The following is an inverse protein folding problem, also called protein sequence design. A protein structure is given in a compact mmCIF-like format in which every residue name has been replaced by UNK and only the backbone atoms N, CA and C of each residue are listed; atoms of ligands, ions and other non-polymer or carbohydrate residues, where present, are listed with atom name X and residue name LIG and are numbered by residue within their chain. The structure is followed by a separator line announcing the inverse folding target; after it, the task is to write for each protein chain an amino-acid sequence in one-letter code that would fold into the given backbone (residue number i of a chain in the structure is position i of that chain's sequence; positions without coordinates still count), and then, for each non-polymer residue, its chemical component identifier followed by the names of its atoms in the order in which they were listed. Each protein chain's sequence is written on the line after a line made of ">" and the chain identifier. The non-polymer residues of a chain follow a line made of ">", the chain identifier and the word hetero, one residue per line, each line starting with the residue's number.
data_IF_728432367840
#
_entry.id   IF_728432367840
#
_cell.length_a   1.000
_cell.length_b   1.000
_cell.length_c   1.000
_cell.angle_alpha   90.00
_cell.angle_beta   90.00
_cell.angle_gamma   90.00
#
_symmetry.space_group_name_H-M   'P 1'
#
loop_
_entity.id
_entity.type
_entity.pdbx_description
1 polymer ?
#
# COMPACT_ATOMS: atom_id res chain seq x y z
N UNK A 1 29.62 -3.64 -12.30
CA UNK A 1 29.63 -5.21 -11.67
C UNK A 1 29.61 -5.80 -10.40
N UNK A 2 29.79 -4.99 -9.74
CA UNK A 2 29.31 -6.00 -7.99
C UNK A 2 27.72 -6.26 -7.74
N UNK A 3 26.87 -5.87 -8.44
CA UNK A 3 25.54 -6.54 -8.05
C UNK A 3 25.05 -7.71 -9.56
N UNK A 4 26.10 -7.18 -10.45
CA UNK A 4 25.85 -8.78 -11.46
C UNK A 4 26.87 -9.93 -10.66
N UNK A 5 27.65 -10.17 -10.16
CA UNK A 5 28.64 -10.96 -9.27
C UNK A 5 27.72 -11.11 -8.14
N UNK A 6 26.90 -10.75 -7.36
CA UNK A 6 26.11 -10.93 -5.95
C UNK A 6 25.19 -11.56 -6.57
N UNK A 7 24.16 -11.08 -7.72
CA UNK A 7 23.08 -12.05 -8.16
C UNK A 7 23.40 -13.06 -8.91
N UNK A 8 24.91 -13.83 -9.56
CA UNK A 8 25.42 -14.88 -9.75
C UNK A 8 25.77 -15.45 -8.41
N UNK A 9 26.49 -15.11 -7.42
CA UNK A 9 26.51 -15.84 -6.22
C UNK A 9 25.11 -16.43 -5.24
N UNK A 10 24.13 -15.87 -5.25
CA UNK A 10 22.69 -16.17 -5.12
C UNK A 10 22.44 -17.22 -6.01
N UNK A 11 22.47 -16.53 -7.26
CA UNK A 11 21.60 -17.94 -7.69
C UNK A 11 22.40 -19.25 -7.74
N UNK A 12 23.50 -18.80 -7.54
CA UNK A 12 24.49 -20.29 -7.48
C UNK A 12 24.20 -20.95 -5.83
N UNK A 13 24.24 -20.56 -4.95
CA UNK A 13 24.40 -20.29 -3.86
C UNK A 13 22.40 -21.59 -3.63
N UNK A 14 21.35 -21.48 -4.25
CA UNK A 14 20.33 -22.30 -4.24
C UNK A 14 21.07 -23.32 -4.83
N UNK A 15 21.70 -23.24 -5.81
CA UNK A 15 22.10 -24.84 -6.53
C UNK A 15 23.15 -25.14 -5.83
N UNK A 16 24.10 -25.27 -4.86
CA UNK A 16 24.60 -25.48 -4.06
C UNK A 16 24.09 -26.44 -2.46
N UNK A 17 23.23 -25.05 -1.88
CA UNK A 17 22.54 -25.30 -0.78
C UNK A 17 21.06 -25.15 -1.06
N UNK A 18 20.23 -26.13 -1.18
CA UNK A 18 18.87 -25.72 -1.04
C UNK A 18 18.02 -25.41 -0.02
N UNK A 19 18.51 -25.84 1.30
CA UNK A 19 18.19 -25.00 2.80
C UNK A 19 18.29 -23.40 2.61
N UNK A 20 19.52 -22.97 1.99
CA UNK A 20 19.48 -21.30 1.81
C UNK A 20 18.81 -20.84 0.80
N UNK A 21 17.55 -21.97 0.09
CA UNK A 21 17.15 -21.17 -1.24
C UNK A 21 16.36 -20.01 -1.48
N UNK A 22 15.46 -20.16 -0.16
CA UNK A 22 14.85 -18.73 0.21
C UNK A 22 15.42 -17.49 0.55
N UNK A 23 16.24 -17.41 1.61
CA UNK A 23 17.36 -16.69 1.53
C UNK A 23 18.08 -15.93 0.68
N UNK A 24 17.91 -16.71 -0.46
CA UNK A 24 19.13 -16.47 -1.72
C UNK A 24 18.17 -16.37 -3.24
N UNK A 25 17.07 -16.41 -3.20
CA UNK A 25 16.35 -15.49 -4.06
C UNK A 25 15.73 -14.86 -3.48
N UNK A 26 15.57 -14.65 -2.07
CA UNK A 26 15.12 -13.21 -1.95
C UNK A 26 16.47 -12.16 -1.80
N UNK A 27 17.28 -12.53 -1.51
CA UNK A 27 18.99 -11.56 -2.05
C UNK A 27 18.86 -11.20 -2.97
N UNK A 28 18.31 -12.28 -4.12
CA UNK A 28 18.85 -11.70 -5.55
C UNK A 28 17.97 -11.13 -6.27
N UNK A 29 16.65 -11.26 -5.41
CA UNK A 29 15.56 -10.31 -6.09
C UNK A 29 15.61 -8.84 -5.33
N UNK A 30 16.56 -8.69 -4.31
CA UNK A 30 16.67 -7.18 -3.60
C UNK A 30 18.13 -6.56 -4.60
N UNK A 31 18.78 -7.15 -4.87
CA UNK A 31 19.90 -7.11 -5.58
C UNK A 31 19.33 -6.68 -7.61
N UNK A 32 18.51 -6.97 -7.86
CA UNK A 32 17.45 -7.02 -9.02
C UNK A 32 16.90 -6.09 -8.91
N UNK A 33 16.29 -5.46 -7.75
CA UNK A 33 15.62 -4.20 -7.47
C UNK A 33 16.13 -2.72 -7.60
N UNK A 34 17.73 -2.90 -6.86
CA UNK A 34 18.89 -1.99 -6.79
C UNK A 34 19.48 -1.83 -8.85
N UNK A 35 19.10 -3.02 -9.15
CA UNK A 35 19.24 -3.00 -10.56
C UNK A 35 18.26 -2.36 -11.68
N UNK A 36 17.45 -1.74 -10.78
CA UNK A 36 15.46 -1.70 -11.62
C UNK A 36 15.42 -2.74 -12.54
N UNK A 37 15.61 -4.07 -12.32
CA UNK A 37 15.51 -5.11 -13.11
C UNK A 37 13.94 -5.32 -12.23
N UNK A 38 12.78 -4.98 -12.31
CA UNK A 38 11.80 -5.23 -11.95
C UNK A 38 10.67 -6.47 -11.88
N UNK A 39 10.75 -6.58 -13.46
CA UNK A 39 10.42 -8.27 -14.22
C UNK A 39 11.04 -9.61 -13.59
N UNK A 40 12.62 -8.91 -13.62
CA UNK A 40 13.22 -10.35 -13.13
C UNK A 40 13.47 -10.27 -11.58
N UNK A 41 13.11 -9.29 -10.70
CA UNK A 41 12.55 -9.35 -9.37
C UNK A 41 11.31 -9.91 -9.47
N UNK A 42 9.98 -9.76 -10.01
CA UNK A 42 8.74 -10.08 -9.49
C UNK A 42 8.60 -11.93 -10.27
N UNK A 43 9.96 -11.91 -10.75
CA UNK A 43 10.15 -13.73 -11.57
C UNK A 43 10.86 -14.43 -10.03
N UNK A 44 12.15 -14.06 -9.56
CA UNK A 44 12.70 -14.30 -8.75
C UNK A 44 11.95 -14.84 -7.46
N UNK A 45 10.94 -13.78 -7.19
CA UNK A 45 10.03 -13.70 -5.73
C UNK A 45 9.03 -14.65 -5.82
N UNK A 46 8.72 -14.78 -7.14
CA UNK A 46 7.92 -15.88 -7.66
C UNK A 46 8.25 -17.23 -7.56
N UNK A 47 9.57 -17.50 -7.95
CA UNK A 47 10.59 -18.76 -7.54
C UNK A 47 10.35 -18.93 -6.21
N UNK A 48 10.77 -17.82 -4.70
CA UNK A 48 10.29 -17.84 -3.64
C UNK A 48 9.22 -18.71 -3.17
N UNK A 49 8.08 -17.74 -3.52
CA UNK A 49 6.91 -18.22 -2.98
C UNK A 49 6.42 -19.80 -3.79
N UNK A 50 6.60 -19.93 -4.72
CA UNK A 50 6.27 -21.65 -5.51
C UNK A 50 7.27 -22.70 -4.64
N UNK A 51 8.28 -22.77 -4.97
CA UNK A 51 9.19 -23.41 -4.01
C UNK A 51 9.73 -23.53 -2.69
N UNK A 52 9.34 -22.71 -2.10
CA UNK A 52 9.56 -22.40 -0.56
C UNK A 52 8.43 -22.03 -0.13
N UNK A 53 7.30 -22.32 0.02
CA UNK A 53 5.74 -22.04 0.40
C UNK A 53 5.51 -21.58 1.80
N UNK A 54 6.89 -22.14 2.67
CA UNK A 54 6.62 -22.06 4.51
C UNK A 54 7.94 -21.05 4.56
N UNK A 55 8.38 -20.74 3.60
CA UNK A 55 9.35 -19.43 3.99
C UNK A 55 9.13 -18.17 4.97
N UNK A 56 9.83 -17.93 5.73
CA UNK A 56 9.90 -17.02 6.77
C UNK A 56 10.24 -15.76 5.83
N UNK A 57 10.51 -15.66 4.55
CA UNK A 57 10.16 -14.55 3.58
C UNK A 57 9.10 -14.19 2.78
N UNK A 58 8.35 -14.43 3.04
CA UNK A 58 6.84 -14.99 1.92
C UNK A 58 6.52 -13.61 2.31
N UNK A 59 5.90 -13.38 3.43
CA UNK A 59 5.06 -11.95 3.42
C UNK A 59 6.21 -10.78 2.83
N UNK A 60 7.56 -10.79 3.34
CA UNK A 60 8.24 -9.77 2.71
C UNK A 60 8.40 -10.21 1.00
N UNK A 61 8.24 -10.95 0.40
CA UNK A 61 8.64 -11.39 -0.61
C UNK A 61 6.90 -10.60 -1.75
N UNK A 62 5.75 -11.28 -0.62
CA UNK A 62 4.77 -10.49 -1.08
C UNK A 62 4.69 -9.14 -1.55
N UNK A 63 4.83 -8.33 -0.33
CA UNK A 63 5.48 -6.65 -0.51
C UNK A 63 6.22 -6.35 -1.22
N UNK A 64 7.72 -6.86 -1.74
CA UNK A 64 8.72 -6.61 -2.67
C UNK A 64 7.65 -6.82 -3.74
N UNK A 65 6.98 -7.72 -4.60
CA UNK A 65 6.37 -7.96 -5.45
C UNK A 65 5.60 -7.11 -5.74
N UNK A 66 4.67 -6.73 -4.88
CA UNK A 66 3.62 -5.30 -4.73
C UNK A 66 4.74 -4.17 -5.29
N UNK A 67 5.30 -3.93 -4.58
CA UNK A 67 6.28 -2.75 -4.29
C UNK A 67 7.33 -2.82 -6.48
N UNK A 68 7.32 -3.83 -6.90
CA UNK A 68 7.96 -4.17 -8.10
C UNK A 68 6.84 -2.96 -9.18
N UNK A 69 5.52 -4.02 -9.11
CA UNK A 69 4.85 -4.10 -9.61
C UNK A 69 4.56 -2.49 -9.46
N UNK A 70 4.17 -1.74 -8.52
CA UNK A 70 4.01 0.10 -8.79
C UNK A 70 5.19 0.39 -9.16
N UNK A 71 6.46 -0.05 -9.25
CA UNK A 71 7.59 0.71 -10.72
C UNK A 71 7.34 0.41 -11.20
N UNK A 72 6.57 -0.18 -11.76
CA UNK A 72 6.44 -0.63 -12.94
C UNK A 72 4.70 0.25 -13.72
N UNK A 73 4.23 0.45 -12.45
CA UNK A 73 3.31 1.62 -12.94
C UNK A 73 2.09 0.43 -13.12
N UNK A 74 1.96 -0.70 -13.24
CA UNK A 74 1.22 -1.67 -12.46
C UNK A 74 0.10 -1.83 -11.79
N UNK A 75 -0.68 -0.62 -11.39
CA UNK A 75 -0.99 -0.58 -10.10
C UNK A 75 -2.02 -1.62 -9.67
N UNK A 76 -2.60 -2.09 -10.78
CA UNK A 76 -3.57 -3.68 -10.83
C UNK A 76 -3.19 -4.76 -9.89
N UNK A 77 -1.82 -5.24 -10.60
CA UNK A 77 -0.76 -5.97 -10.04
C UNK A 77 -0.30 -6.09 -9.06
N UNK A 78 -0.02 -4.42 -8.55
CA UNK A 78 0.36 -4.43 -6.89
C UNK A 78 -0.60 -4.53 -5.84
N UNK A 79 -1.73 -4.09 -6.20
CA UNK A 79 -2.85 -4.10 -5.51
C UNK A 79 -3.25 -5.60 -5.12
N UNK A 80 -3.42 -6.60 -6.21
CA UNK A 80 -3.34 -7.83 -6.43
C UNK A 80 -2.17 -8.53 -5.24
N UNK A 81 -1.20 -8.18 -5.39
CA UNK A 81 -0.04 -8.55 -4.37
C UNK A 81 -0.14 -8.12 -3.04
N UNK A 82 -0.50 -7.08 -2.68
CA UNK A 82 -0.80 -6.32 -1.43
C UNK A 82 -1.85 -7.39 -0.88
N UNK A 83 -3.14 -7.45 -1.38
CA UNK A 83 -4.00 -7.69 -1.03
C UNK A 83 -3.84 -9.67 -0.48
N UNK A 84 -3.32 -10.11 -1.22
CA UNK A 84 -3.09 -11.67 -1.00
C UNK A 84 -2.08 -11.30 0.44
N UNK A 85 -1.28 -10.63 0.07
CA UNK A 85 -0.40 -10.13 1.69
C UNK A 85 -1.36 -9.77 3.09
N UNK A 86 -2.22 -8.71 2.91
CA UNK A 86 -2.92 -8.38 3.66
C UNK A 86 -3.85 -9.63 4.62
N UNK A 87 -4.70 -10.57 3.37
CA UNK A 87 -5.26 -11.74 3.49
C UNK A 87 -4.47 -12.63 3.75
N UNK A 88 -3.37 -12.80 3.92
CA UNK A 88 -2.15 -14.39 4.43
C UNK A 88 -1.71 -13.89 6.01
N UNK A 89 -1.24 -13.11 5.70
CA UNK A 89 -0.34 -12.22 7.12
C UNK A 89 -0.84 -10.95 7.38
N UNK A 90 -2.05 -10.75 8.34
CA UNK A 90 -2.55 -9.86 8.45
C UNK A 90 -1.51 -9.26 9.74
N UNK A 91 -0.81 -10.13 10.36
CA UNK A 91 -0.07 -9.39 12.02
C UNK A 91 1.25 -9.14 10.88
N UNK A 92 1.64 -8.77 10.23
CA UNK A 92 3.08 -8.78 9.60
C UNK A 92 2.88 -7.14 9.59
N UNK A 93 4.03 -6.60 10.03
CA UNK A 93 3.93 -4.80 9.99
C UNK A 93 3.91 -4.52 8.29
N UNK A 94 4.84 -5.67 7.26
CA UNK A 94 4.60 -5.24 5.73
C UNK A 94 3.08 -5.47 5.68
N UNK A 95 2.36 -6.48 5.77
CA UNK A 95 0.56 -5.93 5.66
C UNK A 95 0.23 -4.73 5.74
N UNK A 96 0.52 -3.91 7.02
CA UNK A 96 -0.39 -2.88 6.94
C UNK A 96 0.45 -1.67 6.69
N UNK A 97 1.67 -1.72 6.43
CA UNK A 97 1.73 -1.08 4.26
C UNK A 97 0.86 -1.15 3.57
N UNK A 98 1.41 -2.55 3.05
CA UNK A 98 0.64 -3.06 2.12
C UNK A 98 -1.13 -2.32 1.97
N UNK A 99 -1.45 -2.61 3.20
CA UNK A 99 -3.03 -2.07 3.43
C UNK A 99 -3.27 -0.54 3.04
N UNK A 100 -2.12 0.06 3.78
CA UNK A 100 -2.30 1.52 3.07
C UNK A 100 -2.25 1.80 1.79
N UNK A 101 -0.86 1.06 1.23
CA UNK A 101 -0.26 1.34 -0.38
C UNK A 101 -1.75 0.82 -1.20
N UNK A 102 -2.49 0.00 -0.90
CA UNK A 102 -3.87 -0.30 -1.71
C UNK A 102 -4.81 0.61 -1.94
N UNK A 103 -5.11 1.71 -0.86
CA UNK A 103 -5.19 3.12 -0.57
C UNK A 103 -4.84 4.36 -1.46
N UNK A 104 -3.72 4.31 -1.10
CA UNK A 104 -3.01 5.23 -1.91
C UNK A 104 -3.07 5.00 -3.71
N UNK A 105 -2.78 3.81 -3.73
CA UNK A 105 -2.93 2.99 -5.34
C UNK A 105 -4.16 3.51 -6.36
N UNK A 106 -5.01 2.49 -4.91
CA UNK A 106 -7.25 3.36 -5.52
C UNK A 106 -6.96 5.02 -5.82
N UNK A 107 -6.62 5.78 -4.78
CA UNK A 107 -6.60 7.10 -5.11
C UNK A 107 -5.88 8.08 -6.65
N UNK A 108 -4.58 7.22 -6.70
CA UNK A 108 -3.92 7.49 -7.56
C UNK A 108 -4.70 6.85 -9.41
N UNK A 109 -5.19 6.12 -9.17
CA UNK A 109 -6.16 5.35 -10.02
C UNK A 109 -7.82 6.55 -9.97
N UNK A 110 -7.97 7.73 -9.27
CA UNK A 110 -9.15 8.43 -9.43
C UNK A 110 -10.34 6.98 -8.93
N UNK A 111 -9.75 6.14 -8.49
CA UNK A 111 -11.13 5.25 -7.66
C UNK A 111 -11.12 5.69 -5.95
N UNK A 112 -11.99 6.63 -5.84
CA UNK A 112 -12.08 7.28 -4.56
C UNK A 112 -13.06 6.55 -3.74
N UNK A 113 -14.02 5.72 -4.25
CA UNK A 113 -15.05 4.90 -3.27
C UNK A 113 -14.26 3.68 -2.87
N UNK A 114 -13.31 3.01 -3.86
CA UNK A 114 -12.21 1.92 -3.39
C UNK A 114 -11.39 2.26 -2.51
N UNK A 115 -10.68 3.66 -2.45
CA UNK A 115 -10.05 4.15 -2.03
C UNK A 115 -10.60 4.21 -0.63
N UNK A 116 -11.42 4.61 -0.18
CA UNK A 116 -12.03 5.62 0.96
C UNK A 116 -12.76 3.95 1.50
N UNK A 117 -12.99 2.70 1.00
CA UNK A 117 -13.16 1.43 2.02
C UNK A 117 -11.75 0.99 2.08
N UNK A 118 -10.73 0.88 1.86
CA UNK A 118 -9.74 0.20 2.05
C UNK A 118 -9.32 1.33 3.12
N UNK A 119 -8.97 3.10 2.89
CA UNK A 119 -8.45 3.23 4.30
C UNK A 119 -9.41 2.69 5.32
N UNK A 120 -10.71 3.15 5.10
CA UNK A 120 -11.67 2.72 6.24
C UNK A 120 -11.08 1.44 7.29
N UNK A 121 -10.64 0.76 5.96
CA UNK A 121 -10.43 -1.13 6.42
C UNK A 121 -9.19 -0.79 7.43
N UNK A 122 -8.18 0.00 6.84
CA UNK A 122 -6.74 0.06 7.41
C UNK A 122 -7.12 0.59 9.19
N UNK A 123 -7.81 1.39 9.07
CA UNK A 123 -8.59 2.57 10.34
C UNK A 123 -8.66 1.20 11.25
N UNK A 124 -9.72 0.39 10.56
CA UNK A 124 -10.26 -0.57 11.88
C UNK A 124 -9.42 -1.68 12.05
N UNK A 125 -9.29 -2.43 10.84
CA UNK A 125 -7.67 -3.58 11.15
C UNK A 125 -6.61 -3.27 11.70
N UNK A 126 -6.20 -2.12 12.08
CA UNK A 126 -5.00 -1.96 12.56
C UNK A 126 -5.33 -0.65 13.39
N UNK A 127 -5.95 0.18 14.63
CA UNK A 127 -6.33 0.59 15.15
C UNK A 127 -5.07 1.33 15.96
N UNK A 128 -5.13 2.23 16.30
CA UNK A 128 -3.28 2.82 17.11
C UNK A 128 -2.36 3.05 16.29
N UNK A 129 -2.33 2.30 14.93
CA UNK A 129 -1.17 2.10 14.47
C UNK A 129 -0.63 3.32 13.55
N UNK A 130 0.25 3.78 13.06
CA UNK A 130 0.88 4.77 12.45
C UNK A 130 0.74 4.65 11.03
N UNK A 131 -0.14 3.34 10.65
CA UNK A 131 -0.80 3.65 8.82
C UNK A 131 -2.18 3.60 9.37
N UNK A 132 -2.27 3.39 10.30
CA UNK A 132 -4.17 4.10 10.33
C UNK A 132 -4.38 5.69 10.99
N UNK A 133 -3.21 6.11 11.43
CA UNK A 133 -3.22 7.98 11.28
C UNK A 133 -2.82 8.44 10.20
N UNK A 134 -2.15 7.79 9.28
CA UNK A 134 -1.57 8.08 7.67
C UNK A 134 -3.49 7.70 6.90
N UNK A 135 -3.93 6.93 7.12
CA UNK A 135 -5.17 6.53 6.33
C UNK A 135 -6.14 7.67 6.51
N UNK A 136 -6.00 7.72 8.45
CA UNK A 136 -7.46 9.18 8.39
C UNK A 136 -6.95 10.31 7.94
N UNK A 137 -5.56 10.72 7.78
CA UNK A 137 -5.48 12.16 7.24
C UNK A 137 -5.62 11.92 5.49
N UNK A 138 -5.58 10.70 4.53
CA UNK A 138 -5.48 10.57 3.57
C UNK A 138 -6.93 10.46 3.10
N UNK A 139 -7.62 9.87 3.90
CA UNK A 139 -9.14 9.42 3.98
C UNK A 139 -9.62 10.87 4.06
N UNK A 140 -9.73 12.04 5.33
CA UNK A 140 -9.87 13.01 5.62
C UNK A 140 -9.72 13.72 3.97
N UNK A 141 -8.72 13.81 3.20
CA UNK A 141 -8.59 14.85 2.06
C UNK A 141 -9.09 14.41 1.14
N UNK A 142 -9.49 13.03 0.82
CA UNK A 142 -10.31 12.39 -0.19
C UNK A 142 -11.81 13.25 0.55
N UNK A 143 -12.04 13.28 1.44
CA UNK A 143 -13.62 13.69 1.24
C UNK A 143 -13.50 15.35 1.48
N UNK A 144 -12.57 16.11 1.82
CA UNK A 144 -12.76 17.14 1.00
C UNK A 144 -12.60 17.70 -0.27
N UNK A 145 -11.27 16.91 -0.98
CA UNK A 145 -11.63 17.09 -2.49
C UNK A 145 -12.98 16.43 -3.03
N UNK A 146 -14.00 16.23 -2.24
CA UNK A 146 -15.43 15.37 -3.21
C UNK A 146 -16.38 16.30 -2.69
N UNK A 147 -16.04 17.32 -1.71
CA UNK A 147 -16.88 18.28 -0.78
C UNK A 147 -18.07 17.27 0.06
N UNK A 148 -17.31 16.27 0.35
CA UNK A 148 -17.75 15.50 1.86
C UNK A 148 -17.57 15.59 2.85
N UNK A 149 -17.77 16.81 3.57
CA UNK A 149 -16.75 16.92 5.09
C UNK A 149 -17.96 16.24 6.09
N UNK A 150 -19.03 16.63 5.46
CA UNK A 150 -20.17 15.60 6.76
C UNK A 150 -20.13 14.25 6.83
N UNK A 151 -19.73 13.62 6.03
CA UNK A 151 -19.76 11.98 5.63
C UNK A 151 -18.12 11.64 6.21
N UNK A 152 -16.93 12.40 6.01
CA UNK A 152 -16.13 12.64 7.07
C UNK A 152 -15.92 12.83 8.63
N UNK A 153 -16.77 13.80 8.75
CA UNK A 153 -17.06 14.14 10.22
C UNK A 153 -17.63 12.87 11.15
N UNK A 154 -18.41 12.48 10.33
CA UNK A 154 -19.74 11.23 10.69
C UNK A 154 -18.92 10.00 10.75
N UNK A 155 -17.60 10.03 9.71
CA UNK A 155 -16.88 8.85 10.49
C UNK A 155 -16.25 8.82 11.22
N UNK A 156 -15.55 9.90 10.95
CA UNK A 156 -14.57 9.94 12.32
C UNK A 156 -14.53 9.76 13.76
N UNK A 157 -16.29 10.79 14.03
CA UNK A 157 -16.83 10.40 15.47
C UNK A 157 -17.00 9.33 15.82
N UNK A 158 -16.92 8.20 14.74
CA UNK A 158 -16.99 6.34 15.29
C UNK A 158 -15.87 5.89 15.80
N UNK A 159 -14.44 6.51 15.20
CA UNK A 159 -13.00 5.86 15.60
C UNK A 159 -13.11 6.05 17.03
N UNK A 160 -12.69 5.19 17.77
CA UNK A 160 -12.45 4.95 19.61
C UNK A 160 -11.35 6.21 19.22
N UNK A 161 -11.37 7.42 20.27
CA UNK A 161 -10.65 8.46 20.29
C UNK A 161 -10.44 9.38 19.10
N UNK A 162 -10.99 8.81 18.11
CA UNK A 162 -11.47 9.97 17.13
C UNK A 162 -11.83 11.60 17.01
N UNK A 163 -11.34 12.39 16.40
CA UNK A 163 -12.17 13.86 16.42
C UNK A 163 -13.40 14.19 16.42
N UNK A 164 -13.92 14.26 17.20
CA UNK A 164 -15.42 15.09 16.97
C UNK A 164 -15.28 16.79 16.63
N UNK A 165 -15.57 16.84 15.60
CA UNK A 165 -15.72 18.58 15.07
C UNK A 165 -16.63 18.86 15.57
N UNK A 166 -16.19 20.08 16.12
CA UNK A 166 -17.25 21.28 16.19
C UNK A 166 -18.33 21.96 14.84
N UNK A 167 -19.11 22.63 15.12
CA UNK A 167 -19.50 23.17 14.25
C UNK A 167 -18.28 24.45 13.15
N UNK A 168 -17.31 24.99 14.15
CA UNK A 168 -16.56 25.94 13.73
C UNK A 168 -15.37 24.78 12.81
N UNK A 169 -15.05 23.91 13.09
CA UNK A 169 -14.24 22.85 12.46
C UNK A 169 -15.06 22.56 11.30
N UNK A 170 -16.09 22.30 11.09
CA UNK A 170 -16.42 21.82 10.14
C UNK A 170 -17.12 22.93 9.12
N UNK A 171 -17.52 23.76 9.80
CA UNK A 171 -17.76 25.28 8.73
C UNK A 171 -16.48 25.41 7.86
N UNK A 172 -14.96 25.38 8.65
CA UNK A 172 -13.70 25.73 8.34
C UNK A 172 -13.33 24.53 7.09
N UNK A 173 -13.77 23.78 7.44
CA UNK A 173 -13.38 22.53 6.26
C UNK A 173 -14.25 22.65 5.29
N UNK A 174 -15.75 22.68 5.13
CA UNK A 174 -16.30 23.28 4.25
C UNK A 174 -15.96 23.63 3.72
N UNK A 175 -15.36 25.08 3.86
CA UNK A 175 -14.97 26.19 2.80
C UNK A 175 -13.33 25.72 2.14
N UNK A 176 -12.49 25.20 2.59
CA UNK A 176 -11.37 24.35 2.18
C UNK A 176 -11.65 23.84 0.91
N UNK A 177 -13.23 22.90 1.15
CA UNK A 177 -13.56 21.98 0.19
C UNK A 177 -14.01 22.60 -0.97
N UNK A 178 -14.81 24.03 -0.57
CA UNK A 178 -15.56 24.49 -1.33
C UNK A 178 -14.40 25.23 -2.38
N UNK A 179 -13.34 26.09 -1.56
CA UNK A 179 -12.23 26.24 -2.55
C UNK A 179 -11.50 25.71 -3.19
N UNK A 180 -11.30 24.38 -3.02
CA UNK A 180 -10.82 23.43 -3.99
C UNK A 180 -11.60 22.94 -5.28
N UNK A 181 -12.87 22.43 -4.93
CA UNK A 181 -13.75 22.40 -6.17
C UNK A 181 -13.76 23.65 -7.23
N UNK A 182 -13.77 25.06 -6.26
CA UNK A 182 -13.52 26.10 -7.22
C UNK A 182 -12.56 26.57 -8.34
N UNK A 183 -11.56 25.91 -7.28
CA UNK A 183 -10.16 26.38 -7.71
C UNK A 183 -9.93 24.92 -9.23
N UNK A 184 -10.79 23.71 -8.88
CA UNK A 184 -10.77 23.02 -10.15
C UNK A 184 -11.50 23.56 -11.11
N UNK A 185 -12.33 24.12 -11.14
CA UNK A 185 -13.47 24.90 -12.45
C UNK A 185 -14.09 23.89 -11.92
N UNK A 186 -14.84 22.67 -11.37
CA UNK A 186 -15.91 22.25 -11.27
C UNK A 186 -17.04 23.18 -10.55
N UNK A 187 -17.21 24.23 -11.25
CA UNK A 187 -18.45 24.86 -10.29
C UNK A 187 -20.05 24.40 -11.03
N UNK A 188 -20.47 23.52 -10.45
CA UNK A 188 -21.58 23.28 -10.83
C UNK A 188 -22.41 24.24 -10.63
N UNK A 189 -23.16 25.03 -11.20
CA UNK A 189 -24.10 26.33 -11.66
C UNK A 189 -25.44 25.85 -10.40
N UNK A 190 -25.69 26.26 -9.27
CA UNK A 190 -26.53 26.13 -8.39
C UNK A 190 -27.89 26.68 -8.72
#
# INVERSE_FOLDING_TARGET
>A
RRFEQARQDYARAVEIDPSLGDYSLYQEAFVRGLQRDYNGKVQTLNRLISDYPESQYMDDALYEQGRAFVQMEDNANAIARFNILVKKFPESNVARRAANEIGLLYYQDDKYPEAIQAYKQVIASYPGSEEARLAQRDLKSIYIDLNKVDEYANFASTIPGGANFDVNERDSLTYVAAERVYMRGEVTEA
#
